data_IF_479823559660
#
_entry.id   IF_479823559660
#
_cell.length_a   1.000
_cell.length_b   1.000
_cell.length_c   1.000
_cell.angle_alpha   90.00
_cell.angle_beta   90.00
_cell.angle_gamma   90.00
#
_symmetry.space_group_name_H-M   'P 1'
#
loop_
_entity.id
_entity.type
_entity.pdbx_description
1 polymer ?
#
# COMPACT_ATOMS: atom_id res chain seq x y z
N UNK A 1 14.11 -24.30 -0.88
CA UNK A 1 14.59 -24.43 0.30
C UNK A 1 13.75 -25.62 0.88
N UNK A 2 14.10 -26.36 1.56
CA UNK A 2 13.57 -27.38 2.33
C UNK A 2 11.90 -27.26 2.77
N UNK A 3 11.32 -28.72 2.28
CA UNK A 3 9.95 -28.69 2.54
C UNK A 3 10.06 -28.70 4.12
N UNK A 4 10.92 -28.72 5.23
CA UNK A 4 11.03 -28.16 6.38
C UNK A 4 10.88 -27.25 6.84
N UNK A 5 11.12 -25.97 6.01
CA UNK A 5 10.52 -24.61 6.27
C UNK A 5 9.56 -23.67 6.08
N UNK A 6 8.66 -24.50 5.63
CA UNK A 6 7.41 -24.53 4.93
C UNK A 6 6.75 -24.90 5.92
N UNK A 7 6.86 -25.80 6.67
CA UNK A 7 5.68 -26.44 7.78
C UNK A 7 5.90 -25.53 9.08
N UNK A 8 7.31 -24.46 8.89
CA UNK A 8 7.74 -23.56 10.22
C UNK A 8 6.62 -22.10 10.10
N UNK A 9 6.09 -22.26 8.33
CA UNK A 9 5.23 -21.11 8.21
C UNK A 9 3.22 -21.16 8.62
N UNK A 10 3.64 -22.52 8.86
CA UNK A 10 1.96 -22.90 9.60
C UNK A 10 1.68 -21.67 10.90
N UNK A 11 2.34 -21.39 11.61
CA UNK A 11 2.15 -20.91 13.02
C UNK A 11 1.66 -19.02 12.25
N UNK A 12 2.70 -18.46 10.91
CA UNK A 12 3.05 -17.23 10.56
C UNK A 12 1.30 -17.07 9.98
N UNK A 13 1.20 -18.22 8.89
CA UNK A 13 -0.04 -18.24 7.84
C UNK A 13 -1.41 -18.12 8.97
N UNK A 14 -1.34 -19.16 10.17
CA UNK A 14 -2.13 -18.90 10.91
C UNK A 14 -3.20 -17.62 11.73
N UNK A 15 -1.65 -16.67 12.39
CA UNK A 15 -1.87 -15.49 12.57
C UNK A 15 -2.17 -14.58 11.52
N UNK A 16 -1.35 -14.49 10.35
CA UNK A 16 -2.33 -13.61 9.45
C UNK A 16 -3.52 -13.74 9.05
N UNK A 17 -4.16 -15.04 8.34
CA UNK A 17 -5.70 -15.35 8.98
C UNK A 17 -6.31 -15.09 10.26
N UNK A 18 -6.42 -14.90 11.42
CA UNK A 18 -6.69 -14.06 12.27
C UNK A 18 -6.40 -13.07 12.30
N UNK A 19 -6.13 -12.11 11.88
CA UNK A 19 -5.72 -10.58 11.64
C UNK A 19 -6.46 -10.49 10.44
N UNK A 20 -6.93 -11.30 9.25
CA UNK A 20 -7.74 -11.07 8.30
C UNK A 20 -9.17 -10.75 8.79
N UNK A 21 -9.56 -11.59 9.73
CA UNK A 21 -10.82 -11.35 10.29
C UNK A 21 -11.34 -10.10 11.06
N UNK A 22 -10.42 -9.54 10.82
CA UNK A 22 -10.81 -8.06 10.78
C UNK A 22 -10.53 -6.43 10.65
N UNK A 23 -10.36 -7.27 9.14
CA UNK A 23 -9.98 -6.23 8.05
C UNK A 23 -11.11 -6.36 6.74
N UNK A 24 -11.34 -5.37 6.44
CA UNK A 24 -12.43 -5.30 4.72
C UNK A 24 -11.11 -5.65 3.68
N UNK A 25 -9.57 -5.60 3.66
CA UNK A 25 -8.34 -5.88 3.12
C UNK A 25 -8.71 -7.37 2.35
N UNK A 26 -8.50 -7.37 1.27
CA UNK A 26 -8.46 -8.95 0.68
C UNK A 26 -6.38 -9.18 1.12
N UNK A 27 -6.22 -10.11 1.77
CA UNK A 27 -5.05 -10.24 2.06
C UNK A 27 -3.89 -11.53 1.98
N UNK A 28 -3.10 -11.68 0.84
CA UNK A 28 -2.50 -12.39 0.74
C UNK A 28 -0.81 -12.85 0.68
N UNK A 29 -0.40 -14.00 0.34
CA UNK A 29 1.07 -14.23 0.53
C UNK A 29 1.87 -14.75 -0.78
N UNK A 30 2.54 -14.48 -0.76
CA UNK A 30 3.35 -14.61 -2.42
C UNK A 30 4.60 -15.02 -1.87
N UNK A 31 4.67 -16.23 -2.54
CA UNK A 31 6.22 -17.34 -2.72
C UNK A 31 6.63 -16.83 -3.55
N UNK A 32 7.74 -16.14 -4.07
CA UNK A 32 8.72 -15.89 -5.22
C UNK A 32 9.49 -16.89 -5.82
N UNK A 33 9.34 -17.90 -5.08
CA UNK A 33 10.74 -18.92 -4.96
C UNK A 33 10.02 -20.00 -6.04
N UNK A 34 8.90 -20.21 -5.16
CA UNK A 34 7.72 -21.38 -5.84
C UNK A 34 6.88 -20.54 -7.08
N UNK A 35 6.71 -19.47 -7.29
CA UNK A 35 6.33 -18.58 -8.19
C UNK A 35 4.60 -18.94 -7.55
N UNK A 36 3.98 -18.91 -6.93
CA UNK A 36 2.52 -18.93 -6.01
C UNK A 36 2.14 -18.24 -4.89
N UNK A 37 0.88 -18.40 -4.72
CA UNK A 37 0.59 -18.07 -3.13
C UNK A 37 -0.02 -19.00 -2.25
N UNK A 38 1.18 -18.82 -1.22
CA UNK A 38 0.88 -19.35 -0.26
C UNK A 38 -0.62 -19.54 0.37
N UNK A 39 -1.15 -18.05 0.25
CA UNK A 39 -2.29 -17.86 1.48
C UNK A 39 -2.96 -16.72 0.61
N UNK A 40 -4.78 -16.52 0.79
CA UNK A 40 -5.03 -15.74 0.38
C UNK A 40 -6.67 -15.76 1.11
N UNK A 41 -6.80 -14.58 1.94
CA UNK A 41 -8.05 -14.18 2.33
C UNK A 41 -9.76 -14.34 1.67
N UNK A 42 -10.51 -14.79 2.40
CA UNK A 42 -12.16 -14.78 1.91
C UNK A 42 -12.40 -13.39 1.29
N UNK A 43 -11.85 -12.45 1.58
CA UNK A 43 -12.35 -10.98 0.88
C UNK A 43 -12.08 -10.96 -0.57
N UNK A 44 -11.39 -11.81 -1.13
CA UNK A 44 -10.96 -12.55 -2.64
C UNK A 44 -12.40 -12.10 -3.22
N UNK A 45 -13.16 -13.01 -2.62
CA UNK A 45 -14.83 -13.59 -3.14
C UNK A 45 -15.43 -12.50 -3.53
N UNK A 46 -15.69 -10.94 -2.71
CA UNK A 46 -16.30 -10.02 -2.92
C UNK A 46 -15.33 -9.20 -4.09
N UNK A 47 -14.26 -9.56 -4.46
CA UNK A 47 -13.63 -8.43 -4.88
C UNK A 47 -13.35 -8.73 -6.35
N UNK A 48 -13.30 -10.26 -6.81
CA UNK A 48 -12.85 -11.08 -8.07
C UNK A 48 -13.56 -12.06 -8.30
N UNK A 49 -14.84 -12.67 -7.46
CA UNK A 49 -15.57 -13.30 -7.47
C UNK A 49 -15.01 -15.10 -7.37
N UNK A 50 -13.76 -15.23 -7.35
CA UNK A 50 -13.25 -16.34 -7.01
C UNK A 50 -12.91 -16.61 -5.45
N UNK A 51 -13.07 -18.14 -5.02
CA UNK A 51 -12.41 -18.61 -3.65
C UNK A 51 -11.02 -18.21 -3.65
N UNK A 52 -10.78 -18.56 -2.12
CA UNK A 52 -8.97 -18.08 -2.10
C UNK A 52 -8.37 -19.16 -2.36
N UNK A 53 -9.05 -20.49 -2.10
CA UNK A 53 -8.82 -21.57 -2.97
C UNK A 53 -7.97 -21.76 -4.05
N UNK A 54 -9.36 -21.17 -5.17
CA UNK A 54 -8.66 -21.23 -6.52
C UNK A 54 -7.87 -20.28 -7.20
N UNK A 55 -7.49 -18.81 -6.17
CA UNK A 55 -6.80 -17.85 -6.13
C UNK A 55 -5.75 -18.53 -5.93
N UNK A 56 -5.23 -18.79 -4.77
CA UNK A 56 -3.93 -19.96 -4.00
C UNK A 56 -3.66 -20.66 -5.43
N UNK A 57 -4.79 -21.65 -6.01
CA UNK A 57 -4.08 -23.02 -6.96
C UNK A 57 -3.84 -22.21 -8.70
N UNK A 58 -4.67 -20.62 -8.54
CA UNK A 58 -4.06 -19.92 -9.94
C UNK A 58 -2.72 -19.65 -9.73
N UNK A 59 -2.28 -19.35 -8.69
CA UNK A 59 -1.02 -18.74 -8.38
C UNK A 59 -0.47 -17.54 -9.33
N UNK A 60 0.26 -17.04 -9.69
CA UNK A 60 0.42 -15.82 -10.60
C UNK A 60 -0.32 -15.90 -11.80
N UNK A 61 -1.05 -16.22 -12.46
CA UNK A 61 -1.90 -16.66 -13.43
C UNK A 61 -3.09 -15.80 -12.86
N UNK A 62 -3.56 -15.63 -11.58
CA UNK A 62 -4.23 -14.61 -11.06
C UNK A 62 -4.24 -13.38 -11.77
N UNK A 63 -2.86 -12.44 -11.85
CA UNK A 63 -2.80 -11.55 -12.31
C UNK A 63 -2.90 -10.98 -14.06
N UNK A 64 -3.08 -12.61 -15.04
CA UNK A 64 -2.90 -12.17 -16.38
C UNK A 64 -4.71 -12.27 -16.54
N UNK A 65 -5.15 -12.80 -15.45
CA UNK A 65 -6.86 -13.08 -15.38
C UNK A 65 -7.72 -12.29 -15.35
N UNK A 66 -7.19 -11.70 -13.98
CA UNK A 66 -8.11 -10.65 -13.51
C UNK A 66 -7.70 -9.24 -13.24
N UNK A 67 -6.38 -9.13 -14.11
CA UNK A 67 -6.00 -7.83 -14.38
C UNK A 67 -6.24 -7.12 -15.60
N UNK A 68 -6.87 -6.27 -15.86
CA UNK A 68 -6.54 -5.41 -17.62
C UNK A 68 -5.35 -6.00 -18.24
N UNK A 69 -5.24 -6.55 -19.28
CA UNK A 69 -4.42 -6.38 -19.97
C UNK A 69 -3.82 -5.37 -20.32
N UNK A 70 -4.18 -3.67 -20.47
CA UNK A 70 -3.16 -2.95 -20.85
C UNK A 70 -2.59 -2.53 -19.16
N UNK A 71 -2.75 -3.46 -18.18
CA UNK A 71 -1.73 -3.06 -16.83
C UNK A 71 -0.50 -4.02 -16.41
N UNK A 72 -1.04 -5.25 -17.37
CA UNK A 72 -0.13 -6.45 -16.94
C UNK A 72 1.08 -6.09 -17.04
N UNK A 73 1.60 -5.56 -18.30
CA UNK A 73 3.22 -4.78 -18.76
C UNK A 73 3.55 -3.95 -17.27
N UNK A 74 2.95 -3.25 -16.56
CA UNK A 74 3.57 -2.23 -15.52
C UNK A 74 3.43 -3.01 -14.89
N UNK A 75 2.78 -4.00 -14.02
CA UNK A 75 2.72 -4.80 -12.90
C UNK A 75 4.18 -5.68 -13.35
N UNK A 76 3.87 -6.60 -14.66
CA UNK A 76 5.78 -6.63 -14.38
C UNK A 76 7.19 -6.25 -15.02
N UNK A 77 7.11 -4.57 -15.39
CA UNK A 77 7.84 -3.69 -14.96
C UNK A 77 8.19 -3.44 -13.71
N UNK A 78 7.32 -3.02 -12.71
CA UNK A 78 7.24 -3.21 -11.49
C UNK A 78 8.17 -4.19 -10.35
N UNK A 79 7.32 -5.05 -10.83
CA UNK A 79 7.87 -6.13 -10.18
C UNK A 79 9.43 -6.25 -9.99
N UNK A 80 10.05 -6.00 -11.39
CA UNK A 80 11.53 -6.02 -12.02
C UNK A 80 12.40 -5.07 -11.43
N UNK A 81 11.67 -4.10 -11.42
CA UNK A 81 12.27 -2.56 -10.85
C UNK A 81 12.59 -2.37 -9.08
N UNK A 82 11.43 -3.36 -8.44
CA UNK A 82 11.07 -3.17 -6.90
C UNK A 82 12.54 -4.02 -6.61
N UNK A 83 12.47 -5.42 -7.27
CA UNK A 83 13.50 -6.06 -6.67
C UNK A 83 14.58 -5.82 -7.52
N UNK A 84 14.96 -5.02 -7.98
CA UNK A 84 16.34 -4.42 -8.75
C UNK A 84 16.46 -3.19 -7.46
N UNK A 85 15.86 -2.59 -7.04
CA UNK A 85 15.72 -1.50 -5.84
C UNK A 85 16.09 -2.06 -5.02
N UNK A 86 15.39 -3.33 -4.53
CA UNK A 86 15.68 -3.82 -3.43
C UNK A 86 17.01 -4.80 -3.17
N UNK A 87 17.70 -5.09 -3.82
CA UNK A 87 19.14 -5.81 -4.23
C UNK A 87 20.02 -4.91 -4.66
N UNK A 88 19.78 -3.76 -4.81
CA UNK A 88 21.03 -2.27 -4.64
C UNK A 88 21.19 -1.65 -3.49
N UNK A 89 19.94 -2.14 -2.47
CA UNK A 89 20.32 -1.85 -1.13
C UNK A 89 21.39 -2.58 -0.33
N UNK A 90 22.24 -2.23 0.21
CA UNK A 90 22.75 -2.57 1.24
C UNK A 90 22.14 -3.45 2.42
N UNK A 91 22.65 -4.45 2.39
CA UNK A 91 22.20 -5.28 3.08
C UNK A 91 21.58 -5.36 4.57
N UNK A 92 22.69 -4.28 5.45
CA UNK A 92 21.50 -4.07 6.34
C UNK A 92 20.86 -3.40 6.67
N UNK A 93 20.16 -2.40 5.23
CA UNK A 93 19.31 -1.27 5.40
C UNK A 93 18.13 -1.79 4.59
N UNK A 94 17.86 -3.31 4.51
CA UNK A 94 16.77 -4.17 3.65
C UNK A 94 15.54 -4.37 4.60
N UNK A 95 15.59 -4.40 5.81
CA UNK A 95 14.65 -4.23 6.60
C UNK A 95 13.84 -3.11 6.54
N UNK A 96 12.36 -3.31 6.51
CA UNK A 96 11.14 -2.23 6.70
C UNK A 96 11.08 -1.28 5.37
N UNK A 97 11.49 -2.42 4.06
CA UNK A 97 10.66 -1.78 2.75
C UNK A 97 9.77 -2.32 2.41
N UNK A 98 8.54 -1.36 1.61
CA UNK A 98 7.39 -2.09 1.34
C UNK A 98 6.77 -0.91 -0.03
N UNK A 99 6.52 -1.59 -0.84
CA UNK A 99 5.86 -1.13 -2.18
C UNK A 99 4.50 -0.98 -2.06
N UNK A 100 4.15 0.18 -2.21
CA UNK A 100 2.62 0.41 -2.96
C UNK A 100 2.49 0.55 -4.41
N UNK A 101 1.22 0.25 -4.67
CA UNK A 101 0.97 0.77 -6.44
C UNK A 101 -0.45 0.74 -6.48
N UNK A 102 -1.14 1.68 -7.22
CA UNK A 102 -2.30 1.17 -7.84
C UNK A 102 -2.76 0.43 -9.29
N UNK A 103 -3.62 -0.26 -9.36
CA UNK A 103 -4.21 -0.95 -10.47
C UNK A 103 -5.51 -1.65 -10.49
N UNK A 104 -6.57 -1.58 -11.55
CA UNK A 104 -7.81 -2.50 -11.66
C UNK A 104 -7.37 -3.79 -11.34
N UNK A 105 -8.52 -4.48 -10.88
CA UNK A 105 -9.36 -5.87 -10.98
C UNK A 105 -10.63 -6.26 -11.16
N UNK A 106 -10.41 -7.21 -12.11
CA UNK A 106 -12.22 -7.40 -13.06
C UNK A 106 -12.85 -8.74 -11.91
N UNK A 107 -13.73 -7.95 -12.12
CA UNK A 107 -15.15 -9.00 -11.52
C UNK A 107 -16.31 -9.42 -12.82
N UNK A 108 -16.20 -10.26 -13.47
CA UNK A 108 -17.15 -10.29 -15.28
C UNK A 108 -16.27 -8.59 -15.90
N UNK A 109 -17.68 -8.02 -15.92
CA UNK A 109 -17.60 -6.37 -16.52
C UNK A 109 -17.43 -5.50 -15.51
N UNK A 110 -17.41 -5.67 -14.48
CA UNK A 110 -17.35 -4.63 -13.16
C UNK A 110 -15.91 -4.36 -13.15
N UNK A 111 -15.02 -3.04 -13.55
CA UNK A 111 -13.59 -3.12 -13.48
C UNK A 111 -13.56 -2.41 -11.97
N UNK A 112 -12.48 -2.49 -10.78
CA UNK A 112 -12.51 -1.35 -9.75
C UNK A 112 -10.85 -1.37 -9.59
N UNK A 113 -10.62 -0.07 -8.93
CA UNK A 113 -9.01 0.44 -8.85
C UNK A 113 -8.93 -0.20 -7.57
N UNK A 114 -7.33 -0.96 -7.65
CA UNK A 114 -7.20 -1.09 -5.65
C UNK A 114 -6.08 -0.52 -5.74
N UNK A 115 -5.92 -0.10 -3.83
CA UNK A 115 -4.57 0.07 -3.91
C UNK A 115 -3.91 -1.35 -2.89
N UNK A 116 -2.72 -1.68 -3.53
CA UNK A 116 -2.06 -2.19 -3.36
C UNK A 116 -0.39 -2.31 -2.23
N UNK A 117 -1.00 -3.09 -1.20
CA UNK A 117 0.65 -2.71 -0.38
C UNK A 117 1.00 -4.26 -0.24
N UNK A 118 2.74 -4.38 -0.66
CA UNK A 118 3.51 -5.64 -0.55
C UNK A 118 4.58 -4.99 0.26
N UNK A 119 4.61 -5.90 1.61
CA UNK A 119 5.99 -5.70 2.46
C UNK A 119 6.67 -7.37 2.17
N UNK A 120 7.57 -7.01 2.41
CA UNK A 120 8.83 -8.41 2.75
C UNK A 120 8.59 -8.82 3.74
N UNK A 121 8.20 -9.96 4.10
CA UNK A 121 7.78 -11.25 4.97
C UNK A 121 8.91 -11.64 5.28
N UNK A 122 9.34 -12.36 4.77
CA UNK A 122 10.67 -13.30 5.47
C UNK A 122 12.16 -13.58 4.07
N UNK A 123 13.26 -13.25 4.37
CA UNK A 123 14.42 -13.38 3.61
C UNK A 123 14.95 -14.63 3.97
N UNK A 124 15.70 -15.17 2.40
CA UNK A 124 16.36 -16.18 2.89
C UNK A 124 17.70 -16.25 3.67
N UNK A 125 18.69 -17.14 3.88
CA UNK A 125 20.16 -16.69 4.47
C UNK A 125 20.86 -16.24 3.58
N UNK A 126 20.37 -15.76 2.01
CA UNK A 126 21.35 -14.96 1.34
C UNK A 126 20.56 -13.77 0.94
N UNK A 127 19.57 -12.93 1.71
CA UNK A 127 18.77 -12.10 2.21
C UNK A 127 18.15 -11.69 0.60
N UNK A 128 17.59 -12.69 -0.21
CA UNK A 128 16.80 -12.52 -1.15
C UNK A 128 15.17 -12.61 -0.79
N UNK A 129 14.52 -12.03 -0.95
CA UNK A 129 13.36 -12.24 -0.69
C UNK A 129 12.54 -13.44 -1.16
N UNK A 130 12.23 -13.60 -0.11
CA UNK A 130 11.10 -15.06 -0.41
C UNK A 130 9.70 -14.96 -0.37
N UNK A 131 9.15 -14.28 1.25
CA UNK A 131 7.84 -14.08 1.20
C UNK A 131 7.55 -13.08 1.04
N UNK A 132 6.21 -12.52 0.81
CA UNK A 132 5.66 -11.12 0.70
C UNK A 132 4.49 -11.16 1.43
N UNK A 133 4.03 -10.47 2.16
CA UNK A 133 2.76 -9.67 2.64
C UNK A 133 2.31 -8.75 1.62
N UNK A 134 1.52 -8.94 1.26
CA UNK A 134 0.26 -8.30 0.16
C UNK A 134 -1.19 -8.15 0.68
N UNK A 135 -1.90 -6.74 0.36
CA UNK A 135 -3.12 -6.19 0.65
C UNK A 135 -2.98 -5.67 -0.22
N UNK A 136 -4.72 -5.73 -0.99
CA UNK A 136 -5.48 -5.29 -2.07
C UNK A 136 -6.98 -4.43 -1.24
N UNK A 137 -7.18 -3.05 -1.27
CA UNK A 137 -8.22 -2.92 -0.63
C UNK A 137 -8.58 -1.27 -2.09
N UNK A 138 -10.10 -0.74 -1.88
CA UNK A 138 -10.59 -0.01 -3.04
C UNK A 138 -9.18 1.33 -2.89
N UNK A 139 -9.10 1.89 -4.12
CA UNK A 139 -7.97 3.13 -4.24
C UNK A 139 -9.31 4.26 -4.26
N UNK A 140 -8.82 4.96 -4.16
CA UNK A 140 -9.08 6.20 -4.33
C UNK A 140 -8.60 7.30 -5.37
N UNK A 141 -7.49 6.61 -5.81
CA UNK A 141 -6.31 7.34 -7.13
C UNK A 141 -7.85 6.91 -8.29
N UNK A 142 -7.78 7.65 -9.01
CA UNK A 142 -8.19 7.89 -10.79
C UNK A 142 -7.33 6.73 -11.62
N UNK A 143 -5.99 7.11 -11.57
CA UNK A 143 -5.39 6.14 -12.77
C UNK A 143 -4.25 5.23 -12.08
N UNK A 144 -4.22 4.00 -13.08
CA UNK A 144 -2.85 2.26 -12.23
C UNK A 144 -1.73 3.75 -12.03
N UNK A 145 -0.76 2.57 -11.57
CA UNK A 145 0.57 3.56 -10.92
C UNK A 145 0.66 4.06 -9.88
N UNK A 146 1.03 4.95 -9.64
CA UNK A 146 1.36 5.74 -8.08
C UNK A 146 2.54 4.75 -7.36
N UNK A 147 3.47 4.15 -7.91
CA UNK A 147 4.09 3.47 -7.20
C UNK A 147 5.23 4.00 -6.10
N UNK A 148 5.50 3.28 -5.21
CA UNK A 148 6.09 4.45 -4.15
C UNK A 148 6.65 2.82 -3.57
N UNK A 149 7.93 2.94 -3.31
CA UNK A 149 8.94 2.51 -2.37
C UNK A 149 9.26 3.36 -1.32
N UNK A 150 8.44 2.51 -0.39
CA UNK A 150 9.24 3.75 1.24
C UNK A 150 9.76 2.35 2.32
N UNK A 151 10.86 2.94 2.97
CA UNK A 151 11.07 2.28 4.49
C UNK A 151 10.54 2.97 5.78
N UNK A 152 10.38 1.79 6.60
CA UNK A 152 9.65 2.21 7.75
C UNK A 152 10.22 3.44 8.30
N UNK A 153 9.52 4.71 9.27
CA UNK A 153 10.19 5.31 9.83
C UNK A 153 10.87 6.52 9.10
N UNK A 154 10.46 6.60 7.88
CA UNK A 154 11.37 6.81 7.05
C UNK A 154 10.68 8.53 6.18
N UNK A 155 10.99 9.68 6.05
CA UNK A 155 9.90 10.46 4.87
C UNK A 155 10.62 10.48 3.92
N UNK A 156 11.76 9.90 3.41
CA UNK A 156 12.02 9.93 2.15
C UNK A 156 11.10 8.34 1.23
N UNK A 157 10.92 9.04 0.26
CA UNK A 157 10.36 7.63 -0.88
C UNK A 157 10.48 7.75 -1.75
N UNK A 158 10.69 6.52 -2.46
CA UNK A 158 10.93 6.60 -4.14
C UNK A 158 9.84 5.98 -4.65
N UNK A 159 9.63 7.14 -5.81
CA UNK A 159 8.60 7.23 -6.82
C UNK A 159 8.89 6.85 -8.46
N UNK A 160 8.51 5.94 -8.39
CA UNK A 160 9.05 5.29 -9.83
C UNK A 160 8.30 5.75 -10.86
N UNK A 161 8.94 6.31 -12.06
CA UNK A 161 8.20 6.91 -13.18
C UNK A 161 8.47 5.97 -14.18
N UNK A 162 7.12 5.76 -14.85
CA UNK A 162 6.73 4.65 -15.50
C UNK A 162 7.49 5.15 -17.17
N UNK A 163 7.57 6.47 -17.31
CA UNK A 163 7.81 6.96 -18.51
C UNK A 163 9.73 7.11 -18.59
N UNK A 164 10.29 7.39 -17.16
CA UNK A 164 11.65 7.31 -17.47
C UNK A 164 12.82 5.57 -17.41
N UNK A 165 11.36 5.31 -16.62
CA UNK A 165 11.38 3.14 -15.92
C UNK A 165 13.22 4.22 -14.97
N UNK A 166 12.91 5.08 -14.25
CA UNK A 166 13.98 5.58 -12.85
C UNK A 166 12.68 5.74 -11.73
N UNK A 167 13.39 5.65 -10.38
CA UNK A 167 13.17 5.93 -8.91
C UNK A 167 13.54 7.05 -8.76
N UNK A 168 12.53 7.92 -8.65
CA UNK A 168 12.80 9.48 -7.97
C UNK A 168 12.82 9.65 -6.78
N UNK A 169 13.48 10.04 -5.89
CA UNK A 169 13.36 9.67 -4.54
C UNK A 169 12.91 11.65 -4.01
N UNK A 170 12.04 11.30 -3.41
CA UNK A 170 10.96 12.47 -2.50
C UNK A 170 10.99 12.35 -1.16
N UNK A 171 11.03 13.60 -0.68
CA UNK A 171 10.76 14.00 0.68
C UNK A 171 9.57 14.07 1.20
N UNK A 172 8.94 13.44 1.81
CA UNK A 172 7.59 13.76 2.79
C UNK A 172 7.64 14.70 3.51
N UNK A 173 6.77 15.93 3.52
CA UNK A 173 6.25 16.68 3.97
C UNK A 173 6.00 16.67 5.79
N UNK A 174 6.64 17.42 6.87
CA UNK A 174 6.47 16.47 8.02
C UNK A 174 4.75 17.62 8.31
N UNK A 175 4.37 17.02 8.65
CA UNK A 175 2.91 17.09 9.46
C UNK A 175 2.87 17.27 11.17
N UNK A 176 2.62 18.93 11.63
CA UNK A 176 2.37 19.29 12.87
C UNK A 176 1.69 19.33 13.65
N UNK A 177 1.81 19.20 14.64
CA UNK A 177 0.65 18.61 15.91
C UNK A 177 -0.56 19.46 15.34
N UNK A 178 -0.43 20.88 15.28
CA UNK A 178 -1.95 21.27 14.92
C UNK A 178 -2.10 20.90 14.14
N UNK A 179 -1.37 20.87 11.99
CA UNK A 179 -2.18 19.89 11.38
C UNK A 179 -2.98 18.59 11.53
N UNK A 180 -2.04 17.92 12.20
CA UNK A 180 -2.69 16.87 12.38
C UNK A 180 -3.96 16.81 13.35
N UNK A 181 -4.15 17.85 14.13
CA UNK A 181 -5.66 18.41 14.94
C UNK A 181 -6.58 18.31 13.86
N UNK A 182 -6.04 19.62 13.42
CA UNK A 182 -7.02 19.80 12.45
C UNK A 182 -7.63 19.00 10.83
N UNK A 183 -6.93 17.99 11.06
CA UNK A 183 -6.85 17.30 10.02
C UNK A 183 -7.97 15.57 10.35
N UNK A 184 -7.67 15.27 11.87
CA UNK A 184 -8.28 14.33 12.58
C UNK A 184 -9.63 14.80 12.95
N UNK A 185 -9.85 15.94 13.73
CA UNK A 185 -11.43 16.68 14.06
C UNK A 185 -12.20 16.66 13.09
N UNK A 186 -11.59 17.51 11.58
CA UNK A 186 -12.30 17.42 10.25
C UNK A 186 -12.28 16.14 9.93
N UNK A 187 -11.89 14.77 10.00
CA UNK A 187 -12.61 13.52 9.37
C UNK A 187 -13.13 12.89 10.84
N UNK A 188 -13.42 13.72 11.61
CA UNK A 188 -14.38 13.48 12.89
C UNK A 188 -16.01 14.19 12.30
N UNK A 189 -16.38 15.02 11.52
CA UNK A 189 -17.04 15.82 11.08
C UNK A 189 -17.43 17.24 11.91
N UNK A 190 -16.10 17.66 12.59
CA UNK A 190 -15.97 18.90 13.27
C UNK A 190 -15.81 20.03 12.14
N UNK A 191 -16.71 21.30 12.52
CA UNK A 191 -16.49 22.44 11.90
C UNK A 191 -15.25 22.96 12.55
N UNK A 192 -14.49 24.27 11.56
CA UNK A 192 -13.53 24.77 11.99
C UNK A 192 -13.95 25.92 13.15
N UNK A 193 -14.67 26.36 13.45
CA UNK A 193 -15.80 26.97 14.81
C UNK A 193 -15.57 26.06 15.78
N UNK A 194 -15.83 24.95 15.42
CA UNK A 194 -16.22 23.89 16.77
C UNK A 194 -14.28 23.82 17.17
N UNK A 195 -14.00 23.75 16.09
CA UNK A 195 -12.00 23.50 16.57
C UNK A 195 -11.53 24.21 17.41
N UNK A 196 -11.95 25.22 16.65
CA UNK A 196 -11.30 26.49 17.64
C UNK A 196 -12.03 26.92 19.11
N UNK A 197 -13.19 26.36 19.27
CA UNK A 197 -13.64 26.71 20.94
C UNK A 197 -13.10 25.82 21.24
N UNK A 198 -13.00 23.80 20.51
CA UNK A 198 -12.67 22.89 21.97
C UNK A 198 -10.83 22.72 21.66
N UNK A 199 -10.36 23.43 21.15
CA UNK A 199 -8.65 23.57 21.20
C UNK A 199 -8.35 24.86 21.71
N UNK A 200 -9.21 25.77 22.10
CA UNK A 200 -8.67 26.87 22.54
C UNK A 200 -7.55 28.04 21.12
N UNK A 201 -7.87 27.35 20.35
CA UNK A 201 -6.78 28.07 18.98
C UNK A 201 -8.18 29.33 18.08
N UNK A 202 -7.58 30.55 18.01
CA UNK A 202 -8.65 31.44 17.37
C UNK A 202 -8.44 30.50 16.15
N UNK A 203 -10.13 30.77 15.38
CA UNK A 203 -10.56 30.44 14.53
C UNK A 203 -9.81 31.07 12.90
N UNK A 204 -8.51 32.31 12.86
CA UNK A 204 -8.25 32.80 12.07
C UNK A 204 -6.76 31.85 11.87
N UNK A 205 -5.99 31.62 13.18
CA UNK A 205 -4.91 30.56 13.14
C UNK A 205 -5.25 29.78 12.54
N UNK A 206 -6.29 29.16 12.90
CA UNK A 206 -6.97 27.73 12.30
C UNK A 206 -7.08 27.54 10.89
N UNK A 207 -7.46 28.78 10.42
CA UNK A 207 -8.04 28.47 9.00
C UNK A 207 -6.33 29.34 8.04
N UNK A 208 -5.77 29.81 8.76
CA UNK A 208 -3.99 30.15 8.04
C UNK A 208 -3.06 28.92 8.09
N UNK A 209 -3.54 28.03 9.22
CA UNK A 209 -2.40 26.70 9.15
C UNK A 209 -3.37 25.63 7.92
N UNK A 210 -4.73 25.24 7.45
CA UNK A 210 -5.38 24.50 7.17
C UNK A 210 -4.84 24.92 5.53
N UNK A 211 -4.62 26.91 5.13
CA UNK A 211 -4.31 26.88 3.86
C UNK A 211 -2.76 26.46 3.64
N UNK A 212 -1.72 27.06 4.79
CA UNK A 212 -0.73 26.03 4.59
C UNK A 212 -0.10 25.18 4.57
N UNK A 213 -1.35 24.06 5.23
CA UNK A 213 -1.67 22.65 4.73
C UNK A 213 -1.41 22.22 3.59
N UNK A 214 -2.56 22.86 3.12
CA UNK A 214 -3.33 22.59 1.50
C UNK A 214 -1.95 22.75 0.38
N UNK A 215 -1.27 24.25 0.73
CA UNK A 215 -0.33 24.62 -0.49
C UNK A 215 0.98 23.70 0.36
N UNK A 216 1.23 22.95 1.33
CA UNK A 216 2.41 21.89 1.60
C UNK A 216 2.30 20.89 1.12
N UNK A 217 0.84 20.10 0.88
CA UNK A 217 0.56 19.09 0.60
C UNK A 217 0.18 19.07 -1.02
N UNK A 218 0.41 20.61 -2.01
CA UNK A 218 -0.91 20.56 -3.32
C UNK A 218 -1.53 19.82 -3.43
N UNK A 219 -3.09 20.10 -2.20
CA UNK A 219 -3.94 19.84 -2.64
C UNK A 219 -4.93 21.00 -2.87
N UNK A 220 -6.41 20.83 -2.65
CA UNK A 220 -7.37 21.77 -2.99
C UNK A 220 -8.30 21.95 -1.45
N UNK A 221 -8.42 20.95 -1.68
CA UNK A 221 -9.49 20.57 -0.71
C UNK A 221 -9.26 19.55 0.74
N UNK A 222 -10.00 19.44 1.58
CA UNK A 222 -9.69 18.66 2.80
C UNK A 222 -9.75 16.57 2.34
N UNK A 223 -10.52 16.43 1.20
CA UNK A 223 -11.03 15.10 1.06
C UNK A 223 -9.41 15.03 0.06
N UNK A 224 -8.76 15.73 -0.54
CA UNK A 224 -7.34 15.32 -1.16
C UNK A 224 -6.07 15.30 -0.04
N UNK A 225 -6.44 16.31 1.31
CA UNK A 225 -5.24 16.19 2.12
C UNK A 225 -5.71 15.02 3.12
N UNK A 226 -6.70 14.82 3.65
CA UNK A 226 -6.79 13.56 3.98
C UNK A 226 -6.73 12.40 3.25
N UNK A 227 -6.71 12.27 2.13
CA UNK A 227 -6.16 10.64 1.33
C UNK A 227 -4.79 11.22 0.88
N UNK A 228 -4.15 11.98 1.18
CA UNK A 228 -3.04 12.19 1.13
C UNK A 228 -2.21 11.63 2.02
N UNK A 229 -2.73 12.28 3.20
CA UNK A 229 -2.35 11.61 4.34
C UNK A 229 -1.84 10.43 4.76
N UNK A 230 -3.15 9.47 4.56
CA UNK A 230 -3.43 8.59 4.63
C UNK A 230 -2.41 7.70 3.65
N UNK A 231 -2.59 7.84 2.19
CA UNK A 231 -1.67 7.04 1.43
C UNK A 231 -0.78 7.54 1.81
N UNK A 232 0.12 8.37 2.50
CA UNK A 232 1.50 8.43 2.45
C UNK A 232 2.00 8.17 3.87
N UNK A 233 0.83 7.72 5.15
CA UNK A 233 0.71 7.03 6.41
C UNK A 233 1.64 8.40 7.00
N UNK A 234 1.12 10.08 6.79
CA UNK A 234 1.77 10.71 7.76
C UNK A 234 0.67 11.23 9.04
N UNK A 235 -0.44 10.86 9.27
CA UNK A 235 -1.36 10.68 9.99
C UNK A 235 -1.02 9.25 11.28
#
# INVERSE_FOLDING_TARGET
>A
IPESHYQKLEPVLQTIEAFTRNTNKVVYVVDYLKKNFLYSSDNIEELCGITKEEMVEMGYLFHFQYVPRAEQQMLLELNKAGFEFYDNLPKNEREGYSISYDFHVMKGDRVTMIHHDLTYLVTTRKRRIWLALCTMSPSSSMTPGNIIMRKEGCRTIHEYNLETHEWIERKLPKINATEKTILTRLMQGYTMEEISNNEGVSLNTLKASKRLLFQKLNVNNISQAIAYCLNYKLL
#
